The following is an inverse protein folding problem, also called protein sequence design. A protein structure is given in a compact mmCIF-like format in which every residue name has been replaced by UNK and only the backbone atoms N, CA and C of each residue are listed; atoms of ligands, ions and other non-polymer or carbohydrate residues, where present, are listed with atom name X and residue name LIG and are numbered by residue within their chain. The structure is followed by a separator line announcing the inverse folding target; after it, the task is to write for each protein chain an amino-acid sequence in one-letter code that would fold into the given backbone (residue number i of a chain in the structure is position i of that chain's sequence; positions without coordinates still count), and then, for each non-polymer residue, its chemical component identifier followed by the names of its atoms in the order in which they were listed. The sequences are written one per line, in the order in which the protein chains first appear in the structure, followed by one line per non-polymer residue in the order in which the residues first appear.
data_IF_644121930108
#
_entry.id   IF_644121930108
#
_cell.length_a   1.000
_cell.length_b   1.000
_cell.length_c   1.000
_cell.angle_alpha   90.00
_cell.angle_beta   90.00
_cell.angle_gamma   90.00
#
_symmetry.space_group_name_H-M   'P 1'
#
loop_
_entity.id
_entity.type
_entity.pdbx_description
1 polymer ?
#
# COMPACT_ATOMS: atom_id res chain seq x y z
N UNK A 1 2.04 7.37 52.52
CA UNK A 1 1.92 5.96 52.53
C UNK A 1 0.67 6.01 51.38
N UNK A 2 0.60 5.38 50.37
CA UNK A 2 1.60 4.48 49.77
C UNK A 2 0.75 4.91 48.00
N UNK A 3 2.53 5.12 47.88
CA UNK A 3 2.59 5.20 45.85
C UNK A 3 1.94 3.44 45.36
N UNK A 4 1.68 3.48 44.61
CA UNK A 4 1.15 2.94 43.28
C UNK A 4 1.69 2.63 41.97
N UNK A 5 2.77 1.79 41.41
CA UNK A 5 3.38 1.94 40.52
C UNK A 5 2.47 0.91 39.70
N UNK A 6 2.15 1.53 38.42
CA UNK A 6 1.77 0.76 37.94
C UNK A 6 2.55 0.50 36.12
N UNK A 7 3.27 -0.71 36.09
CA UNK A 7 4.06 -1.70 35.53
C UNK A 7 3.50 -1.87 34.32
N UNK A 8 4.24 -1.42 33.10
CA UNK A 8 4.22 -1.98 31.80
C UNK A 8 4.71 -3.01 31.55
N UNK A 9 3.98 -4.03 31.11
CA UNK A 9 3.71 -5.21 30.61
C UNK A 9 3.77 -5.47 29.12
N UNK A 10 4.30 -6.04 28.44
CA UNK A 10 5.22 -6.07 26.96
C UNK A 10 4.85 -7.83 26.86
N UNK A 11 3.97 -8.21 26.12
CA UNK A 11 3.53 -9.61 25.85
C UNK A 11 3.42 -9.72 24.17
N UNK A 12 4.61 -9.72 23.32
CA UNK A 12 4.78 -11.68 22.83
C UNK A 12 4.10 -11.73 21.88
N UNK A 13 4.67 -11.53 20.45
CA UNK A 13 4.42 -12.44 19.34
C UNK A 13 4.16 -13.23 19.26
N UNK A 14 3.13 -14.04 18.69
CA UNK A 14 3.31 -15.73 18.10
C UNK A 14 2.50 -15.32 17.01
N UNK A 15 3.46 -16.30 16.03
CA UNK A 15 3.24 -16.35 14.76
C UNK A 15 2.17 -18.06 14.29
N UNK A 16 1.29 -17.69 13.73
CA UNK A 16 0.94 -18.87 13.58
C UNK A 16 1.10 -19.44 11.68
N UNK A 17 1.65 -20.39 12.07
CA UNK A 17 2.01 -20.87 10.65
C UNK A 17 1.31 -22.11 10.41
N UNK A 18 0.27 -21.85 9.15
CA UNK A 18 -0.84 -22.95 8.19
C UNK A 18 0.51 -23.57 7.72
N UNK A 19 -0.20 -25.18 8.33
CA UNK A 19 0.68 -25.98 7.05
C UNK A 19 0.10 -25.97 5.95
N UNK A 20 0.76 -26.92 5.21
CA UNK A 20 0.41 -27.36 3.41
C UNK A 20 0.80 -28.90 3.69
N UNK A 21 -0.44 -29.41 3.30
CA UNK A 21 -0.27 -30.99 2.40
C UNK A 21 -0.26 -31.09 1.50
N UNK A 22 1.23 -31.42 0.85
CA UNK A 22 1.08 -31.79 -0.80
C UNK A 22 0.08 -33.63 -0.99
N UNK A 23 -0.58 -33.15 -1.71
CA UNK A 23 -1.21 -34.89 -2.22
C UNK A 23 0.10 -35.17 -3.67
N UNK A 24 0.04 -36.35 -3.40
CA UNK A 24 0.82 -36.97 -4.38
C UNK A 24 -0.14 -37.27 -5.44
N UNK A 25 0.85 -36.80 -6.73
CA UNK A 25 0.28 -37.70 -8.09
C UNK A 25 1.65 -38.21 -8.85
N UNK A 26 1.32 -39.26 -9.08
CA UNK A 26 2.38 -40.30 -9.74
C UNK A 26 2.51 -40.05 -11.42
N UNK A 27 3.53 -39.92 -12.19
CA UNK A 27 3.83 -40.41 -13.60
C UNK A 27 3.23 -39.03 -15.00
N UNK A 28 4.65 -38.72 -15.15
CA UNK A 28 4.62 -38.88 -16.83
C UNK A 28 5.86 -37.88 -16.58
N UNK A 29 7.06 -38.62 -17.47
CA UNK A 29 8.50 -38.03 -17.95
C UNK A 29 8.08 -37.97 -19.62
N UNK A 30 8.25 -36.39 -19.64
CA UNK A 30 8.43 -35.69 -21.13
C UNK A 30 9.69 -34.49 -21.36
N UNK A 31 10.97 -35.58 -22.21
CA UNK A 31 12.25 -35.13 -22.47
C UNK A 31 11.84 -33.99 -23.59
N UNK A 32 11.93 -32.57 -23.17
CA UNK A 32 12.14 -31.55 -24.37
C UNK A 32 13.72 -30.88 -24.47
N UNK A 33 14.96 -31.29 -24.84
CA UNK A 33 15.57 -30.51 -25.10
C UNK A 33 15.38 -28.98 -26.03
N UNK A 34 15.84 -28.28 -25.00
CA UNK A 34 16.24 -26.71 -25.91
C UNK A 34 17.27 -25.86 -25.27
N UNK A 35 18.10 -25.65 -26.09
CA UNK A 35 19.40 -24.89 -26.07
C UNK A 35 18.88 -23.14 -25.77
N UNK A 36 19.42 -22.67 -25.24
CA UNK A 36 19.56 -21.23 -25.53
C UNK A 36 19.28 -19.91 -25.01
N UNK A 37 19.81 -19.53 -23.98
CA UNK A 37 19.73 -17.98 -23.43
C UNK A 37 20.14 -18.43 -21.88
N UNK A 38 20.96 -17.69 -21.12
CA UNK A 38 21.29 -17.34 -19.78
C UNK A 38 20.60 -16.07 -19.85
N UNK A 39 19.10 -16.14 -19.01
CA UNK A 39 19.04 -14.83 -18.46
C UNK A 39 19.59 -14.41 -17.47
N UNK A 40 20.81 -13.54 -18.13
CA UNK A 40 21.50 -12.71 -16.84
C UNK A 40 20.68 -12.56 -16.15
N UNK A 41 20.99 -12.71 -14.93
CA UNK A 41 20.60 -11.70 -13.32
C UNK A 41 20.97 -10.65 -13.70
N UNK A 42 20.46 -9.64 -14.32
CA UNK A 42 21.35 -8.53 -14.14
C UNK A 42 21.44 -7.89 -13.01
N UNK A 43 22.99 -7.42 -12.52
CA UNK A 43 22.99 -6.84 -11.17
C UNK A 43 22.32 -5.46 -11.93
N UNK A 44 21.43 -5.25 -10.94
CA UNK A 44 20.69 -4.14 -11.07
C UNK A 44 21.20 -3.10 -10.24
N UNK A 45 22.02 -2.16 -11.05
CA UNK A 45 22.47 -0.73 -10.32
C UNK A 45 21.45 0.09 -10.89
N UNK A 46 20.10 -0.39 -10.78
CA UNK A 46 18.85 0.72 -11.35
C UNK A 46 18.25 1.12 -10.11
N UNK A 47 18.01 2.32 -10.15
CA UNK A 47 17.80 2.83 -9.00
C UNK A 47 16.25 2.96 -8.88
N UNK A 48 15.81 2.29 -7.54
CA UNK A 48 14.48 1.79 -7.06
C UNK A 48 13.61 2.76 -7.29
N UNK A 49 12.51 2.77 -8.01
CA UNK A 49 11.62 4.12 -8.14
C UNK A 49 10.74 4.01 -6.85
N UNK A 50 10.83 5.02 -6.01
CA UNK A 50 9.70 5.01 -4.77
C UNK A 50 8.37 5.44 -5.58
N UNK A 51 7.60 4.70 -4.65
CA UNK A 51 6.11 5.03 -5.03
C UNK A 51 4.93 4.97 -3.60
N UNK A 52 5.45 6.84 -3.03
CA UNK A 52 4.14 6.69 -2.11
C UNK A 52 3.09 6.18 -2.31
N UNK A 53 2.78 5.67 -1.33
CA UNK A 53 1.33 4.88 -1.09
C UNK A 53 0.58 5.23 0.11
N UNK A 54 -0.65 5.74 -0.24
CA UNK A 54 -1.68 6.23 0.58
C UNK A 54 -3.13 5.31 0.65
N UNK A 55 -3.64 4.99 1.41
CA UNK A 55 -4.82 4.53 1.47
C UNK A 55 -5.97 5.32 2.44
N UNK A 56 -7.30 5.28 2.62
CA UNK A 56 -8.23 5.30 3.22
C UNK A 56 -9.06 3.82 3.15
N UNK A 57 -9.57 3.55 4.69
CA UNK A 57 -10.39 2.19 4.56
C UNK A 57 -11.30 2.47 5.97
N UNK A 58 -12.41 1.48 5.97
CA UNK A 58 -13.24 1.64 6.58
C UNK A 58 -12.97 1.29 8.24
N UNK A 59 -12.31 0.24 9.12
CA UNK A 59 -12.19 0.20 10.20
C UNK A 59 -11.17 -0.52 10.35
N UNK A 60 -9.92 -0.57 10.96
CA UNK A 60 -8.48 -1.61 11.13
C UNK A 60 -9.29 -2.59 12.27
N UNK A 61 -10.36 -2.21 13.79
CA UNK A 61 -10.89 -3.23 14.32
C UNK A 61 -11.61 -4.98 13.66
N UNK A 62 -12.05 -3.47 12.37
CA UNK A 62 -12.48 -4.78 11.44
C UNK A 62 -11.35 -5.83 10.90
N UNK A 63 -10.96 -7.16 10.97
CA UNK A 63 -10.39 -8.03 9.88
C UNK A 63 -11.04 -8.15 8.87
N UNK A 64 -12.11 -7.60 8.36
CA UNK A 64 -12.39 -7.73 6.99
C UNK A 64 -12.43 -6.31 6.58
N UNK A 65 -11.65 -4.84 6.94
CA UNK A 65 -11.45 -3.86 6.83
C UNK A 65 -11.59 -4.04 5.26
N UNK A 66 -12.28 -2.71 4.68
CA UNK A 66 -12.42 -2.74 3.21
C UNK A 66 -10.90 -1.18 2.81
N UNK A 67 -11.21 -1.31 1.85
CA UNK A 67 -10.16 -0.02 1.29
C UNK A 67 -11.61 1.08 0.30
N UNK A 68 -11.63 1.98 0.81
CA UNK A 68 -12.28 3.12 0.71
C UNK A 68 -11.59 4.03 -0.89
N UNK A 69 -10.20 4.50 -0.23
CA UNK A 69 -9.28 4.68 -1.53
C UNK A 69 -8.50 4.93 -1.73
N UNK A 70 -7.51 4.92 -2.59
CA UNK A 70 -6.24 4.72 -2.75
C UNK A 70 -5.44 5.56 -3.85
N UNK A 71 -4.34 6.05 -3.10
CA UNK A 71 -3.08 7.11 -3.71
C UNK A 71 -1.83 6.73 -4.05
N UNK A 72 -1.49 7.32 -4.75
CA UNK A 72 0.12 6.47 -5.17
C UNK A 72 0.55 7.93 -6.11
N UNK A 73 2.02 8.06 -5.57
CA UNK A 73 2.89 8.92 -6.31
C UNK A 73 4.53 8.40 -6.32
N UNK A 74 4.91 8.09 -7.61
CA UNK A 74 5.66 8.05 -8.13
C UNK A 74 6.77 8.84 -7.55
N UNK A 75 7.94 8.96 -7.35
CA UNK A 75 9.28 9.52 -7.32
C UNK A 75 9.22 10.49 -8.25
N UNK A 76 9.17 10.28 -9.42
CA UNK A 76 8.95 11.07 -10.91
C UNK A 76 8.19 11.89 -10.91
N UNK A 77 6.89 11.90 -10.27
CA UNK A 77 5.60 12.49 -9.99
C UNK A 77 4.57 12.20 -10.86
N UNK A 78 4.43 11.10 -11.47
CA UNK A 78 3.51 9.92 -12.04
C UNK A 78 2.29 10.21 -10.83
N UNK A 79 1.48 10.01 -10.95
CA UNK A 79 0.30 9.75 -10.18
C UNK A 79 -0.68 8.98 -10.06
N UNK A 80 -1.46 8.23 -9.40
CA UNK A 80 -2.80 7.69 -9.50
C UNK A 80 -3.85 7.93 -8.27
N UNK A 81 -4.97 7.78 -8.63
CA UNK A 81 -5.92 8.00 -7.56
C UNK A 81 -7.08 7.24 -8.27
N UNK A 82 -7.76 6.71 -7.03
CA UNK A 82 -9.27 6.24 -7.52
C UNK A 82 -9.87 5.72 -5.87
N UNK A 83 -10.99 5.46 -6.49
CA UNK A 83 -11.71 5.55 -4.90
C UNK A 83 -13.13 4.20 -5.43
N UNK A 84 -12.24 3.03 -4.23
CA UNK A 84 -13.50 1.72 -4.53
C UNK A 84 -15.02 1.95 -4.27
N UNK A 85 -15.89 1.80 -5.00
CA UNK A 85 -17.48 1.67 -5.12
C UNK A 85 -17.99 0.16 -4.20
N UNK A 86 -17.42 -0.68 -3.43
CA UNK A 86 -17.41 -1.43 -3.10
C UNK A 86 -16.83 -1.72 -2.20
N UNK A 87 -17.75 -1.08 -0.93
CA UNK A 87 -17.24 -0.92 0.79
C UNK A 87 -18.39 -0.70 1.71
N UNK A 88 -18.36 -1.88 2.86
CA UNK A 88 -19.43 -1.28 3.76
C UNK A 88 -19.47 0.18 4.68
N UNK A 89 -20.47 0.65 4.12
CA UNK A 89 -21.20 2.35 4.68
C UNK A 89 -21.79 2.31 6.36
N UNK A 90 -22.38 0.98 6.90
CA UNK A 90 -22.69 0.45 7.86
C UNK A 90 -21.28 0.36 8.79
N UNK A 91 -19.97 -0.18 8.28
CA UNK A 91 -18.68 -0.35 9.33
C UNK A 91 -17.99 0.99 9.28
N UNK A 92 -18.51 2.30 8.39
CA UNK A 92 -17.82 3.09 8.36
C UNK A 92 -17.74 3.47 9.96
N UNK A 93 -16.32 3.79 10.55
CA UNK A 93 -16.37 4.28 12.23
C UNK A 93 -16.37 6.27 11.85
N UNK A 94 -17.29 6.50 12.84
CA UNK A 94 -17.67 7.92 12.99
C UNK A 94 -16.69 9.22 12.49
N UNK A 95 -15.16 8.49 12.69
CA UNK A 95 -14.12 9.82 12.03
C UNK A 95 -14.06 9.08 10.48
N UNK A 96 -14.08 8.24 10.12
CA UNK A 96 -14.27 8.09 8.37
C UNK A 96 -15.85 8.48 7.84
N UNK A 97 -16.55 8.72 8.13
CA UNK A 97 -18.06 9.26 7.59
C UNK A 97 -17.87 10.90 8.17
N UNK A 98 -17.14 11.37 9.12
CA UNK A 98 -16.91 12.91 8.99
C UNK A 98 -15.83 13.57 7.98
N UNK A 99 -14.93 12.69 8.18
CA UNK A 99 -13.55 12.99 7.64
C UNK A 99 -12.76 12.51 6.16
N UNK A 100 -13.44 11.54 5.80
CA UNK A 100 -13.03 11.02 4.39
C UNK A 100 -14.07 10.74 3.79
N UNK A 101 -15.28 10.41 3.77
CA UNK A 101 -16.05 10.28 2.65
C UNK A 101 -16.79 11.11 2.45
N UNK A 102 -17.17 12.30 2.94
CA UNK A 102 -17.16 13.73 2.10
C UNK A 102 -15.80 14.55 1.27
N UNK A 103 -14.91 13.77 1.42
CA UNK A 103 -13.98 13.84 0.33
C UNK A 103 -13.88 13.64 -1.08
N UNK A 104 -14.50 12.33 -1.02
CA UNK A 104 -15.08 11.77 -2.40
C UNK A 104 -15.51 12.32 -3.10
N UNK A 105 -15.63 11.53 -4.52
CA UNK A 105 -16.40 11.68 -5.25
C UNK A 105 -15.92 12.96 -6.57
N UNK A 106 -14.96 13.25 -6.32
CA UNK A 106 -14.94 14.31 -7.45
C UNK A 106 -14.43 13.91 -8.64
N UNK A 107 -15.06 14.79 -9.41
CA UNK A 107 -14.71 14.66 -10.91
C UNK A 107 -13.52 13.80 -11.84
N UNK A 108 -13.93 13.77 -12.68
CA UNK A 108 -12.96 12.78 -13.02
C UNK A 108 -11.87 11.93 -12.78
N UNK A 109 -12.21 11.79 -11.04
CA UNK A 109 -11.00 9.99 -10.44
C UNK A 109 -12.38 8.90 -10.94
N UNK A 110 -11.45 8.03 -10.97
CA UNK A 110 -11.86 6.69 -11.12
C UNK A 110 -12.70 5.71 -9.86
N UNK A 111 -13.74 5.79 -10.27
CA UNK A 111 -14.82 5.05 -9.29
C UNK A 111 -14.83 3.81 -9.84
N UNK A 112 -14.72 3.15 -8.83
CA UNK A 112 -14.60 1.27 -9.04
C UNK A 112 -14.75 0.68 -8.40
N UNK A 113 -15.42 -0.60 -8.96
CA UNK A 113 -15.31 -2.00 -7.89
C UNK A 113 -14.19 -2.95 -7.99
N UNK A 114 -13.83 -3.59 -6.87
CA UNK A 114 -12.52 -4.28 -6.25
C UNK A 114 -11.78 -4.47 -7.87
N UNK A 115 -12.76 -5.47 -8.43
CA UNK A 115 -11.78 -6.29 -9.81
C UNK A 115 -11.09 -5.40 -10.69
N UNK A 116 -11.99 -3.99 -11.02
CA UNK A 116 -11.31 -2.99 -12.25
C UNK A 116 -10.26 -2.35 -11.17
N UNK A 117 -11.06 -1.64 -9.60
CA UNK A 117 -9.76 -1.09 -9.15
C UNK A 117 -8.23 -2.04 -9.09
N UNK A 118 -8.13 -3.16 -8.99
CA UNK A 118 -7.26 -3.84 -8.86
C UNK A 118 -6.58 -3.93 -10.06
N UNK A 119 -7.33 -3.90 -11.47
CA UNK A 119 -6.67 -3.82 -12.77
C UNK A 119 -5.93 -2.53 -13.05
N UNK A 120 -6.52 -1.23 -12.60
CA UNK A 120 -6.38 0.11 -12.78
C UNK A 120 -5.11 0.02 -12.05
N UNK A 121 -4.98 -0.44 -11.09
CA UNK A 121 -3.83 -0.16 -10.13
C UNK A 121 -2.48 -1.29 -10.20
N UNK A 122 -2.64 -1.95 -10.54
CA UNK A 122 -1.79 -3.25 -11.50
C UNK A 122 -1.06 -2.71 -12.62
N UNK A 123 -2.37 -2.25 -13.58
CA UNK A 123 -1.62 -1.39 -14.85
C UNK A 123 -1.08 -0.07 -14.96
N UNK A 124 -1.17 0.54 -14.07
CA UNK A 124 -0.31 1.88 -13.38
C UNK A 124 1.27 1.44 -12.81
N UNK A 125 1.15 0.38 -11.60
CA UNK A 125 2.29 -0.04 -11.13
C UNK A 125 3.17 -1.11 -12.60
N UNK A 126 2.41 -1.21 -13.28
CA UNK A 126 3.67 -1.46 -14.33
C UNK A 126 4.26 -0.66 -15.61
N UNK A 127 3.34 0.19 -15.34
CA UNK A 127 4.36 1.52 -15.93
C UNK A 127 5.42 2.28 -15.28
N UNK A 128 5.49 1.68 -13.99
CA UNK A 128 7.01 2.62 -12.94
C UNK A 128 7.75 1.40 -13.07
N UNK A 129 9.25 1.92 -13.44
CA UNK A 129 10.61 1.34 -13.68
C UNK A 129 10.94 0.33 -12.12
N UNK A 130 10.89 -0.74 -12.18
CA UNK A 130 11.35 -1.19 -10.47
C UNK A 130 10.95 -0.57 -9.29
N UNK A 131 9.52 -0.55 -9.33
CA UNK A 131 9.19 0.37 -8.28
C UNK A 131 9.55 -0.13 -6.79
N UNK A 132 9.52 0.30 -6.30
CA UNK A 132 9.42 0.19 -4.28
C UNK A 132 8.16 1.03 -3.86
N UNK A 133 7.61 0.30 -2.89
CA UNK A 133 6.35 1.11 -2.24
C UNK A 133 7.00 1.94 -0.88
N UNK A 134 6.12 2.97 -0.84
CA UNK A 134 6.93 3.50 0.46
C UNK A 134 5.68 3.88 1.19
N UNK A 135 5.36 3.37 2.40
CA UNK A 135 3.79 3.75 3.39
C UNK A 135 4.63 4.62 4.71
N UNK A 136 3.68 5.12 4.77
CA UNK A 136 3.79 5.86 6.34
C UNK A 136 2.99 5.11 7.72
N UNK A 137 2.33 3.93 7.29
CA UNK A 137 1.77 2.95 7.78
C UNK A 137 2.07 1.61 6.91
N UNK A 138 1.88 0.95 7.65
CA UNK A 138 2.26 -0.78 7.40
C UNK A 138 0.60 -1.51 6.86
N UNK A 139 -0.34 -0.51 7.41
CA UNK A 139 -1.55 -1.24 7.04
C UNK A 139 -2.31 -0.53 5.68
N UNK A 140 -1.34 0.40 4.70
CA UNK A 140 -1.84 0.43 3.58
C UNK A 140 -1.15 -0.59 2.53
N UNK A 141 0.32 -0.95 3.16
CA UNK A 141 0.45 -1.91 2.60
C UNK A 141 -0.11 -3.22 2.37
N UNK A 142 -0.63 -3.86 3.42
CA UNK A 142 -1.62 -4.79 3.43
C UNK A 142 -2.42 -4.73 2.68
N UNK A 143 -3.54 -3.59 2.49
CA UNK A 143 -4.81 -2.96 1.72
C UNK A 143 -4.17 -3.34 0.29
N UNK A 144 -3.34 -2.61 -0.07
CA UNK A 144 -2.69 -3.13 -1.74
C UNK A 144 -2.50 -4.52 -2.01
N UNK A 145 -1.58 -5.25 -0.54
CA UNK A 145 -1.49 -6.80 -1.31
C UNK A 145 -2.81 -7.71 -0.90
N UNK A 146 -3.50 -7.04 -0.24
CA UNK A 146 -5.41 -7.34 -0.28
C UNK A 146 -5.95 -7.52 -1.53
N UNK A 147 -5.53 -5.92 -2.20
CA UNK A 147 -6.42 -5.92 -3.29
C UNK A 147 -5.74 -6.72 -4.79
N UNK A 148 -4.50 -6.61 -4.85
CA UNK A 148 -3.88 -7.69 -5.76
C UNK A 148 -4.14 -9.11 -5.76
N UNK A 149 -3.87 -9.34 -4.65
CA UNK A 149 -4.19 -11.17 -4.31
C UNK A 149 -2.80 -11.64 -4.95
N UNK A 150 -3.47 -12.78 -5.97
CA UNK A 150 -2.28 -13.23 -6.68
C UNK A 150 -1.54 -12.94 -7.65
N UNK A 151 -2.01 -11.68 -7.75
CA UNK A 151 -1.44 -11.09 -9.17
C UNK A 151 -0.55 -9.70 -8.65
N UNK A 152 0.30 -9.76 -7.53
CA UNK A 152 1.24 -9.14 -6.52
C UNK A 152 2.35 -9.48 -7.75
N UNK A 153 2.95 -7.86 -8.24
CA UNK A 153 4.46 -8.29 -8.78
C UNK A 153 5.66 -9.03 -8.04
N UNK A 154 6.12 -9.66 -8.15
CA UNK A 154 7.06 -10.40 -7.40
C UNK A 154 8.28 -9.17 -7.03
N UNK A 155 8.75 -8.47 -7.93
CA UNK A 155 9.61 -7.95 -7.66
C UNK A 155 8.94 -6.71 -6.79
N UNK A 156 7.91 -6.35 -6.41
CA UNK A 156 7.32 -5.18 -5.16
C UNK A 156 8.24 -5.10 -4.00
N UNK A 157 8.64 -4.47 -3.50
CA UNK A 157 9.22 -4.34 -2.07
C UNK A 157 8.70 -2.90 -1.59
N UNK A 158 8.79 -3.00 -0.17
CA UNK A 158 8.15 -2.38 0.83
C UNK A 158 9.13 -1.36 1.55
N UNK A 159 8.73 -0.25 2.18
CA UNK A 159 9.51 -0.03 2.69
C UNK A 159 8.95 1.01 3.57
N UNK A 160 8.54 1.31 5.03
CA UNK A 160 7.91 1.64 5.84
C UNK A 160 8.73 3.41 6.05
N UNK A 161 8.48 4.84 5.40
CA UNK A 161 8.81 5.65 5.90
C UNK A 161 8.97 7.04 6.71
N UNK A 162 7.36 5.70 7.60
CA UNK A 162 7.53 7.14 8.73
C UNK A 162 8.26 7.91 9.54
N UNK A 163 9.84 7.24 10.12
CA UNK A 163 10.39 7.74 11.00
C UNK A 163 11.82 8.36 9.85
N UNK A 164 11.51 8.50 8.45
CA UNK A 164 12.31 9.46 7.74
C UNK A 164 11.69 10.49 7.21
N UNK A 165 10.32 10.44 7.29
CA UNK A 165 9.58 11.57 6.90
C UNK A 165 10.12 12.77 8.26
N UNK A 166 10.24 13.87 7.45
CA UNK A 166 10.47 15.28 7.70
C UNK A 166 8.99 15.77 8.07
N UNK A 167 8.46 15.68 9.16
CA UNK A 167 7.17 16.35 10.27
C UNK A 167 6.94 17.41 9.70
N UNK A 168 8.14 18.57 9.88
CA UNK A 168 7.64 20.12 9.46
C UNK A 168 7.67 20.09 8.25
N UNK A 169 8.56 19.71 7.36
CA UNK A 169 7.70 19.62 5.71
C UNK A 169 6.67 19.30 5.71
N UNK A 170 6.33 17.83 6.18
CA UNK A 170 4.80 17.00 6.06
C UNK A 170 3.65 18.45 6.54
N UNK A 171 3.98 18.69 7.26
CA UNK A 171 2.70 20.10 7.61
C UNK A 171 2.81 21.21 6.96
N UNK A 172 3.82 21.67 6.75
CA UNK A 172 4.34 23.09 5.88
C UNK A 172 3.16 22.47 4.14
N UNK A 173 3.35 20.61 3.51
CA UNK A 173 3.13 20.59 2.66
C UNK A 173 0.98 20.63 2.43
N UNK A 174 0.49 20.33 3.84
CA UNK A 174 -0.80 20.88 3.81
C UNK A 174 -1.46 22.43 3.61
N UNK A 175 -0.29 23.26 4.12
CA UNK A 175 -0.69 24.44 4.32
C UNK A 175 0.06 25.29 3.49
N UNK A 176 0.53 24.80 2.65
CA UNK A 176 0.86 25.25 1.70
C UNK A 176 0.15 25.23 0.04
N UNK A 177 -0.51 24.30 0.19
CA UNK A 177 -0.69 23.44 -0.73
C UNK A 177 -2.53 23.40 -1.21
N UNK A 178 -3.33 23.87 -0.09
CA UNK A 178 -4.12 23.81 0.16
C UNK A 178 -5.01 22.50 0.51
N UNK A 179 -3.58 21.38 0.64
CA UNK A 179 -4.39 20.11 0.61
C UNK A 179 -5.26 19.40 1.78
N UNK A 180 -5.90 18.66 1.33
CA UNK A 180 -7.02 18.21 2.98
C UNK A 180 -6.40 17.05 3.21
N UNK A 181 -6.21 16.74 4.25
CA UNK A 181 -5.92 15.16 5.10
C UNK A 181 -6.88 14.41 4.72
N UNK A 182 -6.72 13.18 4.93
CA UNK A 182 -7.34 11.80 4.95
C UNK A 182 -7.83 11.85 3.46
N UNK A 183 -7.29 12.18 2.45
CA UNK A 183 -7.54 12.42 1.79
C UNK A 183 -6.13 10.94 0.26
N UNK A 184 -6.38 9.91 -0.01
CA UNK A 184 -5.47 9.52 -0.21
C UNK A 184 -3.94 10.04 -0.94
N UNK A 185 -4.64 10.40 -1.84
CA UNK A 185 -3.78 11.18 -2.68
C UNK A 185 -2.56 11.98 -2.52
N UNK A 186 -3.20 12.98 -1.47
CA UNK A 186 -2.93 14.35 -0.62
C UNK A 186 -1.82 13.77 0.23
N UNK A 187 -2.06 12.74 1.16
CA UNK A 187 -1.37 12.48 2.07
C UNK A 187 -0.26 11.32 1.59
N UNK A 188 -0.27 10.56 0.25
CA UNK A 188 0.63 10.32 -0.99
C UNK A 188 1.86 11.06 -1.57
N UNK A 189 1.05 12.76 -1.35
CA UNK A 189 2.33 13.41 -2.06
C UNK A 189 2.66 14.62 -1.25
N UNK A 190 2.28 14.42 0.13
CA UNK A 190 2.38 14.77 1.58
C UNK A 190 3.87 14.00 1.97
N UNK A 191 3.70 12.78 1.70
CA UNK A 191 4.81 12.01 2.42
C UNK A 191 5.63 11.70 1.35
N UNK A 192 5.64 11.80 -0.09
CA UNK A 192 6.59 12.29 -1.03
C UNK A 192 7.58 13.62 -0.95
N UNK A 193 6.80 14.81 -0.28
CA UNK A 193 7.06 16.34 -0.15
C UNK A 193 7.95 15.67 0.76
N UNK A 194 7.50 14.92 2.19
CA UNK A 194 8.26 15.16 3.11
C UNK A 194 9.24 14.00 3.41
N UNK A 195 9.59 13.03 2.31
CA UNK A 195 10.80 12.35 2.64
C UNK A 195 12.17 12.84 1.78
N UNK A 196 13.12 12.58 2.75
CA UNK A 196 14.06 13.23 2.37
C UNK A 196 14.48 12.75 0.63
N UNK A 197 15.57 13.34 -0.24
CA UNK A 197 15.91 12.68 -1.32
C UNK A 197 16.78 11.35 -0.88
N UNK A 198 17.00 10.41 -1.96
CA UNK A 198 18.06 9.58 -1.65
C UNK A 198 19.22 9.89 -1.64
N UNK A 199 20.77 9.72 -1.44
CA UNK A 199 21.71 10.10 -1.14
C UNK A 199 22.83 9.19 -2.17
#
# INVERSE_FOLDING_TARGET
MHAGSLVLRAQQHDAVAAALVPLQNEGSTVSVSATGGAYACGSGTGNLMQVFLDTEFVDWNDPETDLISIGMVAEDGREFYAECTEFDLGKCTDFVTLEVLPLLGAEGVLQAGRNELKYAVFGWLATIPEPEIAVDYDGDWLLLARLLGQDMPANLTVTNVWESLDKQKLEDYFLLHTATRHHALHDARANRWAVPERR
#
